data_IF_679129738685
#
_entry.id   IF_679129738685
#
_cell.length_a   1.000
_cell.length_b   1.000
_cell.length_c   1.000
_cell.angle_alpha   90.00
_cell.angle_beta   90.00
_cell.angle_gamma   90.00
#
_symmetry.space_group_name_H-M   'P 1'
#
loop_
_entity.id
_entity.type
_entity.pdbx_description
1 polymer ?
#
# COMPACT_ATOMS: atom_id res chain seq x y z
N UNK A 1 -8.34 46.12 37.79
CA UNK A 1 -7.50 45.76 36.39
C UNK A 1 -8.82 45.83 35.27
N UNK A 2 -8.45 46.04 34.46
CA UNK A 2 -9.38 46.40 33.08
C UNK A 2 -9.50 45.17 32.30
N UNK A 3 -10.36 43.84 32.53
CA UNK A 3 -10.30 42.67 31.84
C UNK A 3 -10.91 43.16 30.51
N UNK A 4 -11.65 43.62 29.97
CA UNK A 4 -11.76 44.55 28.82
C UNK A 4 -10.78 45.10 27.82
N UNK A 5 -10.15 45.30 27.73
CA UNK A 5 -8.61 45.85 27.35
C UNK A 5 -7.90 44.99 26.23
N UNK A 6 -8.08 44.88 24.59
CA UNK A 6 -7.87 44.16 24.17
C UNK A 6 -6.50 43.29 24.21
N UNK A 7 -5.85 44.08 25.04
CA UNK A 7 -4.09 43.51 25.46
C UNK A 7 -4.70 41.55 26.15
N UNK A 8 -5.59 41.73 27.03
CA UNK A 8 -6.05 40.46 28.03
C UNK A 8 -6.22 39.06 27.38
N UNK A 9 -6.86 39.30 26.13
CA UNK A 9 -7.25 38.22 25.24
C UNK A 9 -6.63 38.19 23.90
N UNK A 10 -5.21 38.88 24.31
CA UNK A 10 -4.08 38.83 22.87
C UNK A 10 -2.98 38.31 23.11
N UNK A 11 -2.58 37.08 22.71
CA UNK A 11 -1.77 35.62 22.84
C UNK A 11 -0.35 36.54 22.88
N UNK A 12 -0.50 37.55 21.57
CA UNK A 12 0.81 37.81 21.29
C UNK A 12 1.25 39.38 21.76
N UNK A 13 0.71 39.44 22.96
CA UNK A 13 1.05 40.64 23.64
C UNK A 13 1.16 40.01 25.28
N UNK A 14 1.13 38.93 25.71
CA UNK A 14 1.08 37.89 26.86
C UNK A 14 2.62 38.36 27.67
N UNK A 15 3.61 38.59 27.19
CA UNK A 15 4.26 39.54 27.94
C UNK A 15 4.09 40.54 28.66
N UNK A 16 3.08 40.97 28.42
CA UNK A 16 2.03 42.50 29.47
C UNK A 16 1.15 41.81 30.25
N UNK A 17 0.78 40.07 30.14
CA UNK A 17 -0.16 40.02 30.87
C UNK A 17 0.19 38.72 31.90
N UNK A 18 1.54 38.27 31.73
CA UNK A 18 1.82 36.86 31.88
C UNK A 18 1.88 36.73 33.30
N UNK A 19 2.26 37.46 34.01
CA UNK A 19 2.22 37.78 35.53
C UNK A 19 1.04 36.92 36.33
N UNK A 20 0.00 38.17 36.12
CA UNK A 20 -1.64 37.99 36.22
C UNK A 20 -2.15 36.54 35.83
N UNK A 21 -2.09 36.25 34.50
CA UNK A 21 -2.07 34.52 34.83
C UNK A 21 -1.28 33.55 35.22
N UNK A 22 -0.06 33.52 35.39
CA UNK A 22 0.65 32.74 36.30
C UNK A 22 0.04 32.44 37.29
N UNK A 23 -0.35 34.01 38.28
CA UNK A 23 -0.78 34.00 39.51
C UNK A 23 -2.18 33.54 39.47
N UNK A 24 -2.84 33.74 38.67
CA UNK A 24 -4.19 33.30 38.66
C UNK A 24 -4.94 32.02 38.33
N UNK A 25 -3.73 30.94 37.44
CA UNK A 25 -3.78 29.60 36.83
C UNK A 25 -2.32 29.04 37.23
N UNK A 26 -1.80 29.42 38.36
CA UNK A 26 -0.75 28.50 38.57
C UNK A 26 -1.67 27.57 39.26
N UNK A 27 -0.98 26.08 39.50
CA UNK A 27 -1.04 24.60 39.92
C UNK A 27 -1.39 25.15 41.31
N UNK A 28 -2.26 24.28 42.27
CA UNK A 28 -2.56 24.48 43.79
C UNK A 28 -1.55 23.53 44.57
N UNK A 29 -1.05 24.23 45.82
CA UNK A 29 -0.32 22.80 46.86
C UNK A 29 -1.49 21.67 46.84
N UNK A 30 -0.62 20.65 46.14
CA UNK A 30 -1.53 19.30 46.83
C UNK A 30 -2.45 18.76 46.07
N UNK A 31 -2.65 20.07 44.32
CA UNK A 31 -3.60 19.94 43.38
C UNK A 31 -2.88 18.83 42.80
N UNK A 32 -4.02 17.61 42.07
CA UNK A 32 -3.56 16.50 40.94
C UNK A 32 -3.33 17.26 39.69
N UNK A 33 -2.61 16.54 38.55
CA UNK A 33 -2.17 17.22 37.58
C UNK A 33 -3.32 17.20 36.46
N UNK A 34 -4.96 16.07 37.08
CA UNK A 34 -6.00 16.41 36.47
C UNK A 34 -6.77 16.96 37.03
N UNK A 35 -6.82 17.50 38.13
CA UNK A 35 -7.51 18.85 39.05
C UNK A 35 -7.03 19.97 38.03
N UNK A 36 -6.08 19.96 38.14
CA UNK A 36 -5.39 21.27 37.52
C UNK A 36 -5.85 21.53 36.01
N UNK A 37 -5.61 20.54 35.45
CA UNK A 37 -6.10 20.40 34.09
C UNK A 37 -7.64 20.42 33.42
N UNK A 38 -8.57 20.57 34.62
CA UNK A 38 -9.77 20.25 34.42
C UNK A 38 -10.43 21.55 35.11
N UNK A 39 -9.85 22.39 36.00
CA UNK A 39 -10.07 23.75 36.23
C UNK A 39 -9.29 24.84 35.37
N UNK A 40 -8.10 24.48 34.99
CA UNK A 40 -7.58 25.39 33.42
C UNK A 40 -8.54 25.06 32.61
N UNK A 41 -8.95 24.30 32.30
CA UNK A 41 -10.03 23.64 30.67
C UNK A 41 -11.69 24.07 31.14
N UNK A 42 -11.62 25.06 32.31
CA UNK A 42 -13.04 24.99 32.59
C UNK A 42 -13.70 26.05 32.17
N UNK A 43 -14.78 26.30 31.84
CA UNK A 43 -15.07 27.44 30.96
C UNK A 43 -16.74 27.96 31.85
N UNK A 44 -16.36 29.40 31.95
CA UNK A 44 -17.48 29.87 33.06
C UNK A 44 -18.98 30.09 32.57
N UNK A 45 -19.95 29.72 33.49
CA UNK A 45 -21.28 29.70 33.10
C UNK A 45 -21.96 30.75 32.01
N UNK A 46 -21.04 32.21 32.39
CA UNK A 46 -20.89 33.02 31.39
C UNK A 46 -19.81 33.36 30.85
N UNK A 47 -19.37 33.01 30.33
CA UNK A 47 -18.39 33.01 29.46
C UNK A 47 -18.62 32.25 27.83
N UNK A 48 -18.98 33.42 27.13
CA UNK A 48 -18.63 32.94 25.64
C UNK A 48 -18.36 32.04 25.03
N UNK A 49 -18.32 30.78 23.83
CA UNK A 49 -17.34 30.19 23.27
C UNK A 49 -15.97 31.02 22.61
N UNK A 50 -16.13 32.43 22.24
CA UNK A 50 -15.49 32.91 21.34
C UNK A 50 -14.42 33.34 22.94
N UNK A 51 -14.70 34.15 24.17
CA UNK A 51 -13.86 34.65 25.28
C UNK A 51 -13.41 32.92 26.01
N UNK A 52 -14.08 32.49 26.12
CA UNK A 52 -13.41 31.30 26.34
C UNK A 52 -12.24 30.48 25.33
N UNK A 53 -12.15 30.40 24.21
CA UNK A 53 -11.20 29.98 23.09
C UNK A 53 -9.93 31.45 23.30
N UNK A 54 -10.33 32.76 23.70
CA UNK A 54 -9.42 33.73 23.36
C UNK A 54 -8.62 34.00 24.67
N UNK A 55 -9.38 33.47 25.86
CA UNK A 55 -8.74 33.46 26.98
C UNK A 55 -8.29 31.98 27.18
N UNK A 56 -8.05 30.95 26.62
CA UNK A 56 -7.26 29.55 26.78
C UNK A 56 -6.00 29.85 25.62
N UNK A 57 -6.41 30.75 24.23
CA UNK A 57 -4.94 30.78 23.63
C UNK A 57 -3.94 31.41 24.32
N UNK A 58 -4.37 32.90 25.16
CA UNK A 58 -3.61 33.61 26.61
C UNK A 58 -2.90 32.69 27.26
N UNK A 59 -3.87 31.80 28.15
CA UNK A 59 -3.12 30.74 28.79
C UNK A 59 -2.31 29.55 27.92
N UNK A 60 -2.28 29.01 27.23
CA UNK A 60 -1.44 27.87 26.05
C UNK A 60 -0.16 28.92 25.89
N UNK A 61 -0.38 30.48 25.99
CA UNK A 61 1.04 31.21 25.86
C UNK A 61 1.63 31.61 26.65
N UNK A 62 0.90 31.43 27.87
CA UNK A 62 1.02 31.68 29.16
C UNK A 62 2.45 30.27 29.40
N UNK A 63 1.60 29.06 29.55
CA UNK A 63 2.41 27.38 29.79
C UNK A 63 2.17 26.67 28.39
N UNK A 64 3.32 27.40 28.00
CA UNK A 64 3.25 26.68 26.30
C UNK A 64 3.75 25.09 26.15
N UNK A 65 4.77 24.65 27.23
CA UNK A 65 5.30 23.59 27.46
C UNK A 65 3.97 22.53 28.37
N UNK A 66 3.18 22.81 28.77
CA UNK A 66 2.39 21.92 29.28
C UNK A 66 1.85 20.86 28.39
N UNK A 67 2.31 19.27 28.94
CA UNK A 67 1.82 17.95 27.80
C UNK A 67 -0.27 18.21 27.67
N UNK A 68 -0.91 18.93 28.68
CA UNK A 68 -2.18 19.01 28.31
C UNK A 68 -2.80 19.39 26.54
N UNK A 69 -1.41 20.39 25.79
CA UNK A 69 -1.91 20.51 24.47
C UNK A 69 -1.56 19.44 23.49
N UNK A 70 -1.16 19.14 24.05
CA UNK A 70 -0.69 17.94 22.83
C UNK A 70 -0.72 16.42 22.88
N UNK A 71 -1.24 16.24 24.22
CA UNK A 71 -1.22 14.67 24.66
C UNK A 71 -3.01 14.17 24.57
N UNK A 72 -2.62 12.85 23.69
CA UNK A 72 -4.20 12.31 23.72
C UNK A 72 -4.73 11.87 24.62
N UNK A 73 -3.80 11.73 26.31
CA UNK A 73 -4.27 11.39 27.45
C UNK A 73 -5.19 12.69 28.28
N UNK A 74 -4.97 13.94 27.62
CA UNK A 74 -5.31 14.67 28.51
C UNK A 74 -6.94 15.36 27.32
N UNK A 75 -7.30 14.79 26.26
CA UNK A 75 -8.29 15.24 25.29
C UNK A 75 -9.64 15.12 25.76
N UNK A 76 -9.71 14.46 26.71
CA UNK A 76 -11.07 14.62 27.66
C UNK A 76 -11.17 16.01 27.95
N UNK A 77 -10.19 16.65 28.62
CA UNK A 77 -10.12 18.56 28.95
C UNK A 77 -9.94 19.46 27.96
N UNK A 78 -9.45 18.65 26.56
CA UNK A 78 -8.94 20.06 25.86
C UNK A 78 -10.02 19.66 24.71
N UNK A 79 -10.55 18.61 24.32
CA UNK A 79 -11.70 18.61 23.28
C UNK A 79 -12.53 20.01 22.92
N UNK A 80 -12.95 19.87 23.95
CA UNK A 80 -13.93 21.84 23.77
C UNK A 80 -13.69 22.89 23.18
N UNK A 81 -12.24 23.21 23.63
CA UNK A 81 -11.57 24.17 23.37
C UNK A 81 -10.62 24.24 22.46
N UNK A 82 -10.35 23.09 21.55
CA UNK A 82 -9.90 22.31 20.27
C UNK A 82 -10.76 22.34 19.20
N UNK A 83 -11.71 22.08 19.44
CA UNK A 83 -12.76 21.72 18.92
C UNK A 83 -13.25 23.34 18.48
N UNK A 84 -14.19 24.38 19.11
CA UNK A 84 -13.99 25.71 18.90
C UNK A 84 -12.95 26.33 18.66
N UNK A 85 -11.45 26.46 18.99
CA UNK A 85 -10.45 26.80 17.70
C UNK A 85 -10.26 26.38 16.57
N UNK A 86 -10.38 25.52 15.95
CA UNK A 86 -10.18 24.75 15.03
C UNK A 86 -11.38 24.68 13.91
N UNK A 87 -12.39 24.61 14.41
CA UNK A 87 -13.96 24.30 14.06
C UNK A 87 -13.79 25.15 12.24
N UNK A 88 -14.69 24.57 11.04
CA UNK A 88 -15.23 25.24 10.26
C UNK A 88 -15.69 26.89 10.29
N UNK A 89 -15.06 27.56 10.14
CA UNK A 89 -15.45 28.88 9.87
C UNK A 89 -16.50 29.25 9.01
N UNK A 90 -17.14 30.42 9.49
CA UNK A 90 -18.37 30.61 8.70
C UNK A 90 -17.71 30.91 7.05
N UNK A 91 -18.27 30.70 6.00
CA UNK A 91 -17.56 31.01 4.98
C UNK A 91 -16.28 30.33 4.35
N UNK A 92 -16.02 29.68 5.36
CA UNK A 92 -14.85 28.92 5.22
C UNK A 92 -14.56 27.50 3.80
N UNK A 93 -14.06 27.30 2.97
CA UNK A 93 -14.00 26.32 1.98
C UNK A 93 -13.51 24.93 2.86
N UNK A 94 -13.87 24.02 1.98
CA UNK A 94 -13.07 22.52 2.65
C UNK A 94 -11.71 22.63 2.47
N UNK A 95 -11.56 23.43 1.59
CA UNK A 95 -9.62 23.28 0.85
C UNK A 95 -8.99 24.25 1.72
N UNK A 96 -10.06 25.39 2.39
CA UNK A 96 -9.26 26.41 3.41
C UNK A 96 -9.23 25.81 4.79
N UNK A 97 -10.62 24.66 4.78
CA UNK A 97 -10.15 24.47 6.24
C UNK A 97 -9.06 23.32 6.20
N UNK A 98 -9.20 22.81 5.24
CA UNK A 98 -8.08 21.49 5.16
C UNK A 98 -6.55 22.07 5.72
N UNK A 99 -6.54 22.68 4.60
CA UNK A 99 -5.10 23.53 4.61
C UNK A 99 -4.72 24.37 5.87
N UNK A 100 -5.59 24.64 6.60
CA UNK A 100 -5.43 25.43 7.78
C UNK A 100 -5.31 24.14 8.94
N UNK A 101 -6.08 23.53 8.68
CA UNK A 101 -6.05 22.29 9.74
C UNK A 101 -4.26 21.75 10.18
N UNK A 102 -3.77 21.36 8.68
CA UNK A 102 -2.84 20.74 8.00
C UNK A 102 -1.66 22.17 8.85
N UNK A 103 -1.52 23.01 8.19
CA UNK A 103 -0.85 24.16 7.95
C UNK A 103 0.19 23.76 9.51
N UNK A 104 1.68 24.03 9.65
CA UNK A 104 2.83 23.87 10.79
C UNK A 104 2.23 25.35 11.83
N UNK A 105 2.23 24.98 12.84
CA UNK A 105 2.54 26.36 13.61
C UNK A 105 3.97 26.84 13.87
N UNK A 106 3.99 28.39 14.40
CA UNK A 106 5.59 28.95 14.52
C UNK A 106 6.06 28.10 15.76
N UNK A 107 7.42 27.64 15.34
CA UNK A 107 7.83 26.91 16.51
C UNK A 107 7.08 25.62 16.90
N UNK A 108 6.61 24.98 16.11
CA UNK A 108 6.32 23.58 16.33
C UNK A 108 7.05 22.42 16.00
N UNK A 109 7.34 21.68 17.14
CA UNK A 109 8.19 20.72 16.91
C UNK A 109 8.10 19.46 16.00
N UNK A 110 8.72 18.98 15.03
CA UNK A 110 8.04 17.41 14.53
C UNK A 110 7.11 16.92 15.26
N UNK A 111 7.83 16.39 16.53
CA UNK A 111 6.78 15.75 17.42
C UNK A 111 5.32 16.14 17.52
N UNK A 112 5.10 17.91 18.28
CA UNK A 112 3.80 18.49 18.78
C UNK A 112 3.25 18.70 17.45
N UNK A 113 3.46 18.36 16.13
CA UNK A 113 2.69 18.52 14.84
C UNK A 113 2.09 17.23 14.51
N UNK A 114 2.29 16.04 14.60
CA UNK A 114 2.27 14.77 14.63
C UNK A 114 1.02 14.87 16.06
N UNK A 115 1.69 15.10 17.13
CA UNK A 115 0.58 14.88 17.94
C UNK A 115 -0.82 15.49 17.88
N UNK A 116 -0.48 16.84 17.16
CA UNK A 116 -1.72 17.82 17.23
C UNK A 116 -2.77 17.56 15.82
N UNK A 117 -1.97 17.20 14.77
CA UNK A 117 -2.87 16.14 13.83
C UNK A 117 -3.41 15.13 14.03
N UNK A 118 -2.49 14.25 14.72
CA UNK A 118 -3.52 12.64 15.67
C UNK A 118 -4.65 13.08 16.48
N UNK A 119 -4.79 14.52 16.93
CA UNK A 119 -6.02 15.02 17.64
C UNK A 119 -6.99 15.37 17.03
N UNK A 120 -6.16 16.06 15.67
CA UNK A 120 -7.41 16.81 14.67
C UNK A 120 -7.69 15.42 13.80
N UNK A 121 -7.27 14.28 13.97
CA UNK A 121 -8.21 13.39 13.28
C UNK A 121 -9.00 12.88 14.26
N UNK A 122 -8.89 13.28 15.54
CA UNK A 122 -9.67 12.73 16.65
C UNK A 122 -11.34 13.41 16.35
N UNK A 123 -10.54 14.76 16.58
CA UNK A 123 -12.08 15.33 16.67
C UNK A 123 -12.75 16.14 15.24
N UNK A 124 -12.41 15.75 14.63
CA UNK A 124 -13.16 16.01 12.94
C UNK A 124 -12.40 14.82 12.16
N UNK A 125 -12.88 13.64 12.94
CA UNK A 125 -12.71 12.72 12.61
C UNK A 125 -13.90 12.07 10.84
N UNK A 126 -15.60 13.11 11.31
CA UNK A 126 -16.00 13.17 9.57
C UNK A 126 -15.41 14.86 9.05
N UNK A 127 -14.96 15.09 9.35
CA UNK A 127 -14.72 16.96 8.59
C UNK A 127 -13.28 16.17 7.52
N UNK A 128 -12.69 15.27 8.33
CA UNK A 128 -11.29 15.20 7.81
C UNK A 128 -11.19 13.41 6.97
N UNK A 129 -12.23 12.66 6.95
CA UNK A 129 -12.36 11.52 6.84
C UNK A 129 -11.93 11.46 5.12
N UNK A 130 -12.07 12.15 3.94
CA UNK A 130 -11.31 12.12 2.75
C UNK A 130 -9.84 12.10 2.65
N UNK A 131 -9.37 12.98 3.97
CA UNK A 131 -7.77 13.02 3.79
C UNK A 131 -6.60 12.31 4.22
N UNK A 132 -7.54 11.74 5.52
CA UNK A 132 -6.41 10.57 5.94
C UNK A 132 -6.53 9.15 5.31
N UNK A 133 -5.29 8.79 5.58
CA UNK A 133 -5.48 7.64 4.50
C UNK A 133 -5.49 7.16 3.03
N UNK A 134 -5.51 9.06 2.59
CA UNK A 134 -5.70 8.72 1.41
C UNK A 134 -4.47 9.42 0.50
N UNK A 135 -3.71 9.03 -0.67
CA UNK A 135 -2.57 9.40 -1.23
C UNK A 135 -2.98 10.63 -2.53
N UNK A 136 -4.15 10.94 -2.38
CA UNK A 136 -4.76 12.28 -3.56
C UNK A 136 -4.57 13.09 -2.46
N UNK A 137 -4.58 13.19 -1.20
CA UNK A 137 -4.24 14.34 -0.33
C UNK A 137 -3.02 14.19 0.06
N UNK A 138 -1.95 13.84 -0.29
CA UNK A 138 -0.30 14.07 0.20
C UNK A 138 -0.01 15.27 0.52
N UNK A 139 -0.63 16.57 -0.76
CA UNK A 139 -0.36 17.60 -0.52
C UNK A 139 -0.63 18.67 0.86
N UNK A 140 -1.73 17.94 1.72
CA UNK A 140 -2.11 18.32 2.85
C UNK A 140 -0.97 17.29 4.04
N UNK A 141 -1.14 16.08 3.92
CA UNK A 141 -0.66 15.08 5.06
C UNK A 141 0.36 14.30 4.41
N UNK A 142 1.63 15.13 3.76
CA UNK A 142 2.85 14.65 2.94
C UNK A 142 3.61 14.69 4.99
N UNK A 143 3.79 15.86 5.25
CA UNK A 143 4.81 16.05 6.49
C UNK A 143 4.55 15.16 7.40
N UNK A 144 2.91 15.25 7.65
CA UNK A 144 2.29 14.38 9.03
C UNK A 144 3.03 12.98 8.55
N UNK A 145 2.62 12.29 7.60
CA UNK A 145 2.80 10.62 7.14
C UNK A 145 4.43 10.52 6.91
N UNK A 146 5.25 11.16 6.72
CA UNK A 146 6.82 11.25 6.46
C UNK A 146 7.21 11.24 7.93
N UNK A 147 6.43 12.10 8.88
CA UNK A 147 7.29 12.24 10.03
C UNK A 147 7.27 10.98 10.93
N UNK A 148 5.40 10.38 10.10
CA UNK A 148 5.02 8.95 10.87
C UNK A 148 5.65 7.66 10.82
N UNK A 149 6.08 7.80 9.38
CA UNK A 149 6.32 6.33 8.52
C UNK A 149 7.37 7.01 8.01
N UNK A 150 8.47 7.69 8.03
CA UNK A 150 9.58 8.02 7.82
C UNK A 150 10.79 6.90 8.40
N UNK A 151 11.76 6.88 7.57
CA UNK A 151 12.94 5.97 8.25
C UNK A 151 13.19 6.80 9.58
N UNK A 152 13.69 6.40 10.18
CA UNK A 152 14.00 7.25 11.51
C UNK A 152 15.83 7.11 11.61
N UNK A 153 16.52 8.17 12.21
CA UNK A 153 18.19 8.47 12.06
C UNK A 153 18.58 7.10 12.99
N UNK A 154 19.38 6.61 12.07
CA UNK A 154 20.24 5.17 13.03
C UNK A 154 19.09 4.14 12.52
N UNK A 155 17.94 3.94 12.17
CA UNK A 155 16.98 2.74 12.27
C UNK A 155 17.94 2.17 10.66
N UNK A 156 18.04 0.62 10.82
CA UNK A 156 18.52 -0.44 9.90
C UNK A 156 17.02 -0.24 8.96
N UNK A 157 17.13 -0.96 7.68
CA UNK A 157 16.14 -1.03 6.38
C UNK A 157 15.42 -1.82 6.87
N UNK A 158 16.04 -3.03 7.76
CA UNK A 158 14.82 -4.00 8.37
C UNK A 158 14.61 -3.80 9.45
N UNK A 159 14.71 -2.86 10.16
CA UNK A 159 13.87 -2.20 11.54
C UNK A 159 12.88 -1.62 10.80
N UNK A 160 13.33 -0.60 9.91
CA UNK A 160 12.20 0.58 9.15
C UNK A 160 11.26 -0.51 8.68
N UNK A 161 11.20 -1.27 7.84
CA UNK A 161 10.44 -2.52 7.36
C UNK A 161 9.50 -2.83 8.27
N UNK A 162 10.10 -4.10 9.06
CA UNK A 162 9.31 -4.52 10.05
C UNK A 162 8.41 -3.54 11.11
N UNK A 163 8.95 -2.13 11.42
CA UNK A 163 8.15 -1.46 12.27
C UNK A 163 7.11 -0.96 10.90
N UNK A 164 7.06 -1.04 10.25
CA UNK A 164 6.56 0.24 8.97
C UNK A 164 4.93 -0.92 8.28
N UNK A 165 5.50 -2.65 8.05
CA UNK A 165 4.64 -3.35 7.65
C UNK A 165 3.75 -4.11 8.73
N UNK A 166 4.65 -4.37 9.75
CA UNK A 166 4.05 -5.17 10.94
C UNK A 166 2.61 -4.14 11.13
N UNK A 167 1.36 -5.21 11.50
CA UNK A 167 0.18 -4.64 11.79
C UNK A 167 -0.11 -4.27 13.30
N UNK A 168 -0.44 -2.89 13.63
CA UNK A 168 -1.20 -2.84 14.89
C UNK A 168 -1.95 -3.84 15.40
N UNK A 169 -1.91 -4.62 16.78
CA UNK A 169 -3.33 -5.23 16.85
C UNK A 169 -4.33 -4.61 17.30
N UNK A 170 -4.77 -3.00 17.29
CA UNK A 170 -5.75 -1.90 17.70
C UNK A 170 -5.61 -1.71 15.85
N UNK A 171 -5.33 -1.86 14.89
CA UNK A 171 -5.72 -1.65 13.61
C UNK A 171 -6.29 -2.65 12.75
N UNK A 172 -7.56 -1.99 12.18
CA UNK A 172 -8.07 -2.84 11.14
C UNK A 172 -7.33 -3.18 9.82
N UNK A 173 -8.23 -4.09 9.33
CA UNK A 173 -7.32 -4.11 7.76
C UNK A 173 -7.59 -3.46 6.56
N UNK A 174 -8.84 -2.76 6.80
CA UNK A 174 -8.96 -0.97 6.24
C UNK A 174 -7.72 -0.33 6.58
N UNK A 175 -7.30 0.11 7.72
CA UNK A 175 -6.78 1.47 8.15
C UNK A 175 -5.51 0.33 8.18
N UNK A 176 -4.82 -0.49 7.85
CA UNK A 176 -3.85 -1.10 7.59
C UNK A 176 -3.66 -0.80 6.12
N UNK A 177 -4.30 -1.58 5.11
CA UNK A 177 -4.56 -1.43 3.52
C UNK A 177 -3.88 0.12 3.30
N UNK A 178 -4.77 0.88 3.52
CA UNK A 178 -4.77 2.88 3.38
C UNK A 178 -3.68 3.32 4.17
N UNK A 179 -2.97 2.94 5.06
CA UNK A 179 -1.72 3.18 5.38
C UNK A 179 -0.86 2.91 4.79
N UNK A 180 -0.67 2.29 4.22
CA UNK A 180 0.53 1.08 3.59
C UNK A 180 0.56 1.56 2.33
N UNK A 181 -1.15 1.95 1.61
CA UNK A 181 -0.88 2.42 0.14
C UNK A 181 -0.18 4.32 0.06
N UNK A 182 -0.82 5.01 1.40
CA UNK A 182 0.28 5.99 1.14
C UNK A 182 1.63 5.98 1.77
N UNK A 183 1.89 4.87 2.23
CA UNK A 183 3.41 4.42 2.51
C UNK A 183 4.21 4.51 1.09
N UNK A 184 3.42 3.51 0.32
CA UNK A 184 3.87 3.35 -1.33
C UNK A 184 3.97 4.62 -2.06
N UNK A 185 2.77 5.38 -1.75
CA UNK A 185 2.92 6.68 -2.56
C UNK A 185 4.05 7.55 -1.74
N UNK A 186 4.22 7.74 -0.33
CA UNK A 186 5.28 8.81 0.11
C UNK A 186 7.04 7.99 -0.54
N UNK A 187 7.24 6.67 -0.02
CA UNK A 187 8.28 5.74 -0.78
C UNK A 187 8.12 5.24 -1.80
N UNK A 188 8.08 5.27 -3.00
CA UNK A 188 7.85 4.50 -3.86
C UNK A 188 10.08 3.77 -4.30
N UNK A 189 10.42 4.02 -3.72
CA UNK A 189 11.53 3.63 -4.09
C UNK A 189 12.05 2.62 -2.79
N UNK A 190 11.38 2.33 -2.00
CA UNK A 190 11.44 1.28 -1.34
C UNK A 190 11.54 0.00 -1.82
N UNK A 191 12.62 -1.01 -1.39
CA UNK A 191 13.49 -2.21 -1.90
C UNK A 191 12.10 -3.05 -1.85
N UNK A 192 10.94 -3.25 -1.00
CA UNK A 192 9.97 -3.87 -0.53
C UNK A 192 8.80 -4.02 -1.89
N UNK A 193 8.98 -2.65 -2.60
CA UNK A 193 8.12 -2.57 -3.62
C UNK A 193 9.03 -3.02 -4.82
N UNK A 194 10.27 -3.55 -4.83
CA UNK A 194 10.56 -3.98 -6.06
C UNK A 194 11.42 -5.16 -5.68
N UNK A 195 12.42 -5.94 -4.76
CA UNK A 195 12.99 -6.69 -4.62
C UNK A 195 11.93 -7.63 -4.40
N UNK A 196 11.56 -9.11 -4.97
CA UNK A 196 10.46 -9.80 -5.29
C UNK A 196 11.42 -10.79 -3.83
N UNK A 197 12.51 -10.79 -3.45
CA UNK A 197 12.77 -11.43 -2.28
C UNK A 197 11.83 -10.92 -0.64
N UNK A 198 11.70 -9.92 -0.79
CA UNK A 198 11.00 -9.45 0.76
C UNK A 198 9.51 -9.35 -0.18
N UNK A 199 8.72 -9.92 -1.37
CA UNK A 199 7.28 -10.08 -0.76
C UNK A 199 6.68 -10.77 0.40
N UNK A 200 7.45 -11.61 1.08
CA UNK A 200 6.61 -11.23 2.61
C UNK A 200 6.29 -10.39 3.54
N UNK A 201 7.23 -9.43 3.46
CA UNK A 201 7.52 -8.22 4.66
C UNK A 201 5.63 -7.44 3.78
N UNK A 202 5.59 -7.09 2.70
CA UNK A 202 4.14 -6.76 1.97
C UNK A 202 3.13 -7.65 1.29
N UNK A 203 3.35 -8.66 2.07
CA UNK A 203 2.44 -9.80 1.18
C UNK A 203 0.60 -9.59 1.58
N UNK A 204 0.44 -9.88 3.15
CA UNK A 204 -0.45 -9.28 3.87
C UNK A 204 -1.33 -7.83 3.03
N UNK A 205 -0.65 -6.64 2.97
CA UNK A 205 -0.67 -5.53 1.63
C UNK A 205 -1.60 -5.65 0.47
N UNK A 206 -0.88 -7.21 -0.03
CA UNK A 206 -0.77 -7.32 -1.63
C UNK A 206 -2.39 -8.17 -1.44
N UNK A 207 -2.27 -9.58 -0.02
CA UNK A 207 -3.95 -9.95 -0.42
C UNK A 207 -4.40 -8.90 -0.08
N UNK A 208 -4.96 -8.03 0.44
CA UNK A 208 -5.88 -7.17 0.90
C UNK A 208 -6.27 -5.99 -0.19
N UNK A 209 -5.29 -5.81 -0.91
CA UNK A 209 -5.21 -5.12 -2.21
C UNK A 209 -6.00 -5.36 -3.41
N UNK A 210 -5.45 -7.12 -3.42
CA UNK A 210 -6.20 -7.74 -4.58
C UNK A 210 -7.27 -8.88 -3.91
N UNK A 211 -7.92 -8.47 -3.12
CA UNK A 211 -8.77 -9.05 -2.38
C UNK A 211 -10.09 -9.03 -3.14
N UNK A 212 -10.77 -10.56 -3.65
CA UNK A 212 -12.04 -10.57 -4.27
C UNK A 212 -13.38 -9.96 -3.55
N UNK A 213 -13.77 -9.21 -3.67
CA UNK A 213 -15.35 -9.59 -3.13
C UNK A 213 -16.09 -10.12 -3.21
N UNK A 214 -16.63 -10.44 -1.97
CA UNK A 214 -17.97 -11.68 -1.57
C UNK A 214 -19.07 -11.93 -3.23
N UNK A 215 -19.55 -10.84 -3.39
CA UNK A 215 -20.44 -11.03 -5.04
C UNK A 215 -19.72 -10.85 -6.26
N UNK A 216 -18.22 -10.77 -6.01
CA UNK A 216 -17.91 -10.65 -7.30
C UNK A 216 -17.48 -11.90 -8.07
N UNK A 217 -18.17 -12.46 -9.40
CA UNK A 217 -17.80 -13.10 -10.46
C UNK A 217 -16.22 -13.57 -10.48
N UNK A 218 -15.55 -14.65 -11.00
CA UNK A 218 -14.12 -15.25 -11.09
C UNK A 218 -14.01 -14.44 -12.07
N UNK A 219 -15.17 -14.37 -13.20
CA UNK A 219 -15.12 -13.94 -14.57
C UNK A 219 -14.21 -12.13 -14.60
N UNK A 220 -15.13 -11.43 -13.86
CA UNK A 220 -15.04 -10.23 -13.89
C UNK A 220 -13.92 -9.82 -12.88
N UNK A 221 -13.57 -10.70 -11.82
CA UNK A 221 -12.59 -10.55 -10.60
C UNK A 221 -11.24 -10.46 -11.65
N UNK A 222 -10.85 -11.79 -12.79
CA UNK A 222 -9.39 -12.24 -13.36
C UNK A 222 -9.57 -10.61 -14.69
N UNK A 223 -10.76 -10.43 -14.97
CA UNK A 223 -11.05 -9.40 -16.10
C UNK A 223 -10.11 -8.16 -14.90
N UNK A 224 -10.72 -7.90 -14.17
CA UNK A 224 -10.09 -6.62 -12.81
C UNK A 224 -8.71 -6.63 -13.15
N UNK A 225 -8.02 -8.09 -12.86
CA UNK A 225 -6.40 -7.84 -12.06
C UNK A 225 -5.83 -7.38 -13.10
N UNK A 226 -5.97 -8.51 -14.19
CA UNK A 226 -5.40 -8.64 -15.64
C UNK A 226 -5.16 -7.52 -16.86
N UNK A 227 -6.52 -6.40 -16.27
CA UNK A 227 -6.46 -5.70 -17.62
C UNK A 227 -5.47 -4.14 -17.00
N UNK A 228 -4.70 -4.32 -18.45
CA UNK A 228 -3.70 -3.03 -18.11
C UNK A 228 -4.73 -1.58 -17.77
N UNK A 229 -4.11 -0.80 -16.86
CA UNK A 229 -4.41 0.24 -16.64
C UNK A 229 -4.07 1.47 -18.06
N UNK A 230 -5.32 2.13 -17.63
CA UNK A 230 -4.80 3.62 -18.33
C UNK A 230 -3.93 4.23 -17.91
N UNK A 231 -2.85 4.44 -18.93
CA UNK A 231 -1.17 5.39 -18.32
C UNK A 231 -0.16 4.24 -18.41
N UNK A 232 -0.50 2.81 -17.76
CA UNK A 232 0.22 1.60 -17.11
C UNK A 232 1.12 1.34 -18.28
N UNK A 233 2.15 1.22 -18.29
CA UNK A 233 3.57 1.38 -19.18
C UNK A 233 3.46 -0.71 -19.37
N UNK A 234 3.99 -1.27 -20.35
CA UNK A 234 4.28 -2.72 -19.98
C UNK A 234 4.76 -3.08 -18.93
N UNK A 235 6.22 -2.61 -18.99
CA UNK A 235 6.79 -2.95 -17.54
C UNK A 235 6.30 -2.67 -16.25
N UNK A 236 5.25 -1.73 -16.12
CA UNK A 236 4.70 -1.50 -14.92
C UNK A 236 3.48 -2.86 -14.66
N UNK A 237 2.88 -2.73 -15.91
CA UNK A 237 1.78 -3.98 -15.91
C UNK A 237 2.52 -5.46 -15.09
N UNK A 238 3.47 -5.53 -16.32
CA UNK A 238 4.46 -6.88 -16.16
C UNK A 238 4.23 -7.45 -14.25
N UNK A 239 5.07 -6.03 -13.91
CA UNK A 239 5.85 -5.82 -12.65
C UNK A 239 4.45 -6.27 -11.26
N UNK A 240 3.39 -5.85 -11.55
CA UNK A 240 1.86 -5.46 -11.17
C UNK A 240 1.59 -7.12 -10.71
N UNK A 241 1.48 -7.85 -12.30
CA UNK A 241 1.15 -8.92 -12.64
C UNK A 241 1.80 -10.15 -11.68
N UNK A 242 3.14 -10.01 -11.66
CA UNK A 242 4.10 -10.82 -11.14
C UNK A 242 3.34 -10.43 -9.39
N UNK A 243 3.92 -9.78 -9.04
CA UNK A 243 3.76 -9.52 -7.81
C UNK A 243 2.06 -10.52 -6.98
N UNK A 244 0.70 -9.79 -7.89
CA UNK A 244 -0.26 -10.75 -7.81
C UNK A 244 0.00 -12.53 -7.69
N UNK A 245 1.11 -12.65 -8.78
CA UNK A 245 1.58 -14.29 -8.81
C UNK A 245 2.19 -14.94 -7.26
N UNK A 246 3.24 -13.78 -7.05
CA UNK A 246 3.66 -14.20 -5.92
C UNK A 246 2.88 -14.47 -4.59
N UNK A 247 2.15 -13.41 -4.56
CA UNK A 247 1.07 -12.88 -3.74
C UNK A 247 0.17 -14.71 -3.63
N UNK A 248 -0.68 -14.86 -4.44
CA UNK A 248 -1.40 -16.12 -4.60
C UNK A 248 -0.55 -17.33 -5.72
N UNK A 249 0.31 -17.70 -5.76
CA UNK A 249 1.02 -18.64 -6.47
C UNK A 249 0.25 -20.29 -6.23
N UNK A 250 -0.71 -20.46 -5.73
CA UNK A 250 -1.59 -21.48 -6.36
C UNK A 250 -2.68 -21.24 -7.26
N UNK A 251 -2.96 -20.14 -7.79
CA UNK A 251 -4.30 -20.30 -8.45
C UNK A 251 -4.01 -20.58 -9.93
N UNK A 252 -4.80 -21.50 -10.10
CA UNK A 252 -5.05 -22.05 -11.25
C UNK A 252 -5.07 -21.00 -12.89
N UNK A 253 -5.03 -19.83 -12.58
CA UNK A 253 -4.44 -19.06 -13.55
C UNK A 253 -3.27 -18.83 -14.13
N UNK A 254 -2.39 -19.27 -13.35
CA UNK A 254 -1.09 -19.53 -13.85
C UNK A 254 -1.36 -20.88 -14.63
N UNK A 255 -1.36 -21.69 -14.92
CA UNK A 255 -1.16 -23.19 -15.35
C UNK A 255 -2.65 -23.31 -16.17
N UNK A 256 -3.71 -22.98 -15.73
CA UNK A 256 -4.71 -23.72 -16.83
C UNK A 256 -4.69 -22.88 -18.21
N UNK A 257 -4.73 -23.59 -19.32
CA UNK A 257 -4.98 -23.04 -20.44
C UNK A 257 -6.20 -22.57 -20.77
N UNK A 258 -7.37 -22.84 -20.23
CA UNK A 258 -8.28 -22.25 -19.91
C UNK A 258 -9.13 -20.56 -19.70
N UNK A 259 -7.68 -20.69 -18.52
CA UNK A 259 -7.54 -19.02 -18.22
C UNK A 259 -6.73 -18.16 -18.68
N UNK A 260 -5.88 -18.62 -19.71
CA UNK A 260 -5.00 -17.85 -20.99
C UNK A 260 -5.99 -16.52 -21.42
N UNK A 261 -6.84 -16.54 -21.24
CA UNK A 261 -7.86 -15.38 -22.03
C UNK A 261 -7.51 -14.29 -21.09
N UNK A 262 -7.05 -14.37 -19.49
CA UNK A 262 -6.85 -13.17 -18.62
C UNK A 262 -5.35 -13.09 -18.80
N UNK A 263 -4.69 -13.91 -19.14
CA UNK A 263 -3.01 -13.93 -18.65
C UNK A 263 -2.14 -13.98 -19.66
N UNK A 264 -2.59 -14.04 -21.27
CA UNK A 264 -1.95 -14.09 -22.59
C UNK A 264 -0.78 -12.44 -22.22
N UNK A 265 -1.27 -11.18 -22.46
CA UNK A 265 -0.51 -10.28 -22.55
C UNK A 265 0.31 -10.30 -21.18
N UNK A 266 0.39 -10.29 -19.99
CA UNK A 266 1.27 -11.01 -19.19
C UNK A 266 2.37 -11.72 -20.17
N UNK A 267 1.96 -13.13 -20.19
CA UNK A 267 3.03 -14.13 -20.61
C UNK A 267 3.09 -13.62 -22.28
N UNK A 268 2.81 -12.90 -23.17
CA UNK A 268 3.32 -12.41 -23.98
C UNK A 268 4.88 -11.37 -23.73
N UNK A 269 4.52 -10.51 -22.60
CA UNK A 269 5.51 -9.86 -22.51
C UNK A 269 6.85 -10.85 -21.41
N UNK A 270 6.42 -11.68 -20.72
CA UNK A 270 7.44 -12.55 -20.25
C UNK A 270 8.46 -13.39 -21.27
N UNK A 271 7.45 -13.89 -22.35
CA UNK A 271 8.05 -14.47 -23.88
C UNK A 271 8.60 -13.85 -24.65
N UNK A 272 8.87 -12.50 -24.43
CA UNK A 272 9.47 -11.90 -25.45
C UNK A 272 11.33 -11.81 -24.81
N UNK A 273 12.32 -12.64 -25.89
CA UNK A 273 13.11 -12.29 -25.65
C UNK A 273 13.86 -10.87 -25.72
N UNK A 274 14.30 -10.30 -24.48
CA UNK A 274 14.89 -8.97 -24.38
C UNK A 274 16.46 -8.79 -25.16
N UNK A 275 16.40 -7.82 -26.19
CA UNK A 275 17.44 -7.46 -27.11
C UNK A 275 19.04 -7.67 -26.02
N UNK A 276 19.79 -8.52 -27.02
CA UNK A 276 21.18 -8.59 -26.41
C UNK A 276 21.44 -9.74 -25.06
N UNK A 277 20.21 -10.31 -24.91
CA UNK A 277 19.91 -11.29 -24.12
C UNK A 277 20.36 -12.77 -24.93
N UNK A 278 21.22 -13.73 -24.11
CA UNK A 278 21.65 -15.05 -25.19
C UNK A 278 20.47 -16.12 -25.40
N UNK A 279 19.71 -17.08 -26.07
CA UNK A 279 19.31 -18.02 -26.05
C UNK A 279 19.29 -18.53 -24.71
N UNK A 280 20.64 -19.34 -24.24
CA UNK A 280 20.53 -19.97 -23.08
C UNK A 280 20.56 -19.26 -21.78
N UNK A 281 20.23 -18.04 -21.77
CA UNK A 281 20.01 -16.91 -20.41
C UNK A 281 18.20 -16.98 -21.14
N UNK A 282 17.66 -17.04 -22.15
CA UNK A 282 16.47 -16.78 -21.90
C UNK A 282 15.63 -17.72 -22.15
N UNK A 283 16.04 -18.71 -22.98
CA UNK A 283 14.61 -20.16 -23.06
C UNK A 283 15.34 -21.02 -21.56
N UNK A 284 16.28 -21.37 -21.37
CA UNK A 284 17.16 -22.19 -20.06
C UNK A 284 15.73 -22.10 -19.22
N UNK A 285 15.87 -20.71 -18.39
CA UNK A 285 14.89 -20.66 -17.34
C UNK A 285 13.16 -21.00 -17.28
N UNK A 286 12.73 -20.92 -19.12
CA UNK A 286 11.39 -20.94 -18.85
C UNK A 286 11.37 -22.41 -19.49
N UNK A 287 12.32 -23.30 -19.76
CA UNK A 287 12.01 -24.71 -19.61
C UNK A 287 12.69 -25.61 -18.95
N UNK A 288 13.30 -24.54 -17.87
CA UNK A 288 13.43 -25.52 -17.06
C UNK A 288 12.42 -25.90 -15.94
N UNK A 289 12.19 -27.43 -15.29
CA UNK A 289 11.15 -27.47 -14.39
C UNK A 289 11.50 -26.78 -12.89
N UNK A 290 10.35 -25.86 -12.78
CA UNK A 290 10.49 -25.56 -11.14
C UNK A 290 11.02 -26.20 -9.74
N UNK A 291 11.92 -26.24 -8.94
CA UNK A 291 11.73 -26.97 -7.59
C UNK A 291 10.63 -27.54 -7.12
N UNK A 292 9.80 -28.28 -6.61
CA UNK A 292 8.49 -28.93 -6.39
C UNK A 292 7.34 -28.89 -7.38
N UNK A 293 7.68 -28.18 -8.50
CA UNK A 293 6.81 -28.30 -9.59
C UNK A 293 6.41 -29.67 -10.08
N UNK A 294 4.93 -30.42 -10.15
CA UNK A 294 4.45 -31.37 -10.92
C UNK A 294 4.88 -31.33 -12.13
N UNK A 295 4.52 -32.97 -12.84
CA UNK A 295 4.79 -32.81 -14.67
C UNK A 295 3.48 -32.07 -14.85
N UNK A 296 2.32 -32.12 -14.32
CA UNK A 296 1.22 -31.64 -14.79
C UNK A 296 1.44 -29.89 -14.79
N UNK A 297 1.77 -29.43 -13.80
CA UNK A 297 1.77 -28.07 -13.67
C UNK A 297 3.30 -27.69 -14.65
N UNK A 298 4.46 -28.37 -14.82
CA UNK A 298 4.70 -28.30 -16.08
C UNK A 298 4.87 -28.20 -17.10
N UNK A 299 3.78 -29.55 -17.77
CA UNK A 299 3.41 -29.22 -18.90
C UNK A 299 2.13 -28.26 -19.17
N UNK A 300 1.58 -27.90 -18.36
CA UNK A 300 0.38 -26.62 -18.89
C UNK A 300 0.98 -25.25 -18.44
N UNK A 301 1.59 -24.97 -18.12
CA UNK A 301 2.93 -23.73 -17.93
C UNK A 301 3.62 -23.64 -19.49
N UNK A 302 4.26 -24.85 -20.08
CA UNK A 302 4.58 -24.38 -21.02
C UNK A 302 3.61 -24.84 -22.27
N UNK A 303 2.94 -25.57 -22.34
CA UNK A 303 1.18 -25.31 -23.37
C UNK A 303 1.06 -23.84 -23.18
N UNK A 304 1.11 -23.33 -21.74
CA UNK A 304 0.40 -21.67 -22.34
C UNK A 304 1.65 -20.94 -23.36
N UNK A 305 2.69 -21.00 -23.02
CA UNK A 305 3.85 -20.59 -23.43
C UNK A 305 3.76 -20.86 -24.87
N UNK A 306 3.53 -21.90 -25.35
CA UNK A 306 3.20 -22.57 -26.72
C UNK A 306 2.08 -21.77 -27.40
N UNK A 307 0.75 -21.63 -26.31
CA UNK A 307 -0.25 -21.26 -27.24
C UNK A 307 -0.31 -19.49 -27.06
N UNK A 308 0.52 -18.68 -26.31
CA UNK A 308 0.59 -17.26 -26.28
C UNK A 308 1.42 -17.13 -27.76
N UNK A 309 2.48 -18.07 -28.08
CA UNK A 309 3.73 -17.82 -29.24
C UNK A 309 3.70 -19.30 -29.72
N UNK A 310 3.35 -19.47 -30.38
CA UNK A 310 3.30 -20.78 -31.19
C UNK A 310 4.41 -20.53 -32.59
N UNK A 311 4.40 -19.53 -32.54
CA UNK A 311 5.60 -19.49 -33.80
C UNK A 311 7.04 -19.18 -33.03
N UNK A 312 6.86 -19.21 -31.72
CA UNK A 312 8.64 -19.23 -31.40
C UNK A 312 9.48 -19.87 -32.11
N UNK A 313 11.15 -19.76 -32.59
CA UNK A 313 11.51 -20.54 -32.79
C UNK A 313 12.37 -21.77 -31.54
N UNK A 314 11.95 -21.56 -30.67
CA UNK A 314 12.26 -22.48 -29.80
C UNK A 314 11.29 -24.28 -30.03
N UNK A 315 10.25 -23.87 -30.31
CA UNK A 315 9.29 -25.02 -30.88
C UNK A 315 9.70 -25.47 -32.20
N UNK A 316 10.30 -25.32 -32.93
CA UNK A 316 9.73 -25.19 -34.55
C UNK A 316 11.57 -25.62 -35.04
N UNK A 317 12.85 -24.84 -34.49
CA UNK A 317 14.12 -25.15 -34.46
C UNK A 317 14.90 -26.17 -33.80
N UNK A 318 15.44 -27.02 -34.28
CA UNK A 318 15.91 -28.07 -33.81
C UNK A 318 17.41 -27.72 -32.85
N UNK A 319 17.61 -26.70 -33.27
CA UNK A 319 18.64 -25.67 -32.49
C UNK A 319 18.46 -25.82 -30.39
N UNK A 320 16.95 -25.39 -30.89
CA UNK A 320 16.84 -25.46 -29.21
C UNK A 320 15.94 -26.60 -28.57
N UNK A 321 16.52 -27.64 -29.49
CA UNK A 321 15.52 -29.09 -29.07
C UNK A 321 16.53 -29.42 -27.48
N UNK A 322 17.21 -28.92 -27.49
CA UNK A 322 18.39 -29.05 -25.64
C UNK A 322 17.02 -28.74 -24.71
N UNK A 323 16.37 -27.16 -24.65
CA UNK A 323 15.39 -27.35 -23.73
C UNK A 323 14.21 -27.93 -23.98
N UNK A 324 13.72 -27.69 -25.43
CA UNK A 324 11.90 -28.06 -25.54
C UNK A 324 11.62 -29.65 -25.43
N UNK A 325 12.68 -30.69 -25.09
CA UNK A 325 12.78 -31.77 -25.30
C UNK A 325 12.02 -32.60 -23.78
N UNK A 326 12.06 -31.77 -22.78
CA UNK A 326 11.31 -32.42 -21.55
C UNK A 326 10.09 -32.24 -21.74
N UNK A 327 10.00 -31.02 -22.67
CA UNK A 327 8.60 -30.87 -22.39
C UNK A 327 7.67 -31.78 -23.16
N UNK A 328 8.42 -32.03 -24.73
CA UNK A 328 7.87 -33.16 -25.87
C UNK A 328 7.56 -34.68 -25.00
N UNK A 329 8.49 -34.83 -24.65
CA UNK A 329 8.47 -36.13 -23.82
C UNK A 329 7.81 -36.63 -22.54
N UNK A 330 7.26 -35.22 -21.95
CA UNK A 330 6.21 -35.67 -21.18
C UNK A 330 4.68 -35.44 -21.82
N UNK A 331 4.65 -34.58 -22.78
CA UNK A 331 3.62 -34.27 -23.43
C UNK A 331 3.16 -35.68 -24.31
N UNK A 332 4.10 -36.19 -25.37
CA UNK A 332 4.14 -37.27 -25.80
C UNK A 332 4.46 -38.90 -24.91
N UNK A 333 4.68 -38.59 -23.48
CA UNK A 333 4.57 -40.07 -22.92
C UNK A 333 3.55 -41.27 -22.72
N UNK A 334 3.76 -41.85 -23.07
CA UNK A 334 2.67 -43.22 -22.86
C UNK A 334 1.65 -42.63 -21.74
N UNK A 335 0.60 -42.90 -21.93
CA UNK A 335 -0.86 -42.74 -20.86
C UNK A 335 -0.33 -44.17 -19.97
N UNK A 336 -1.13 -44.13 -18.45
CA UNK A 336 -0.90 -45.23 -18.00
C UNK A 336 -2.13 -46.41 -18.46
N UNK A 337 -2.81 -45.90 -18.83
CA UNK A 337 -3.43 -47.58 -19.87
C UNK A 337 -3.58 -47.46 -21.03
N UNK A 338 -3.01 -47.18 -21.40
CA UNK A 338 -2.27 -47.23 -22.69
C UNK A 338 -1.26 -47.92 -23.52
N UNK A 339 -1.45 -48.68 -24.16
CA UNK A 339 -1.12 -50.18 -25.04
C UNK A 339 0.25 -49.47 -25.40
N UNK A 340 1.53 -50.19 -25.60
CA UNK A 340 2.16 -49.75 -26.34
C UNK A 340 2.50 -49.75 -27.88
N UNK A 341 1.65 -50.87 -28.45
CA UNK A 341 0.90 -50.55 -29.74
C UNK A 341 0.32 -49.06 -30.04
N UNK A 342 -0.41 -48.92 -28.84
CA UNK A 342 -1.51 -47.44 -28.86
C UNK A 342 -0.94 -46.49 -28.98
N UNK A 343 -0.11 -46.29 -28.01
CA UNK A 343 1.26 -45.06 -27.87
C UNK A 343 1.82 -45.20 -29.19
N UNK A 344 2.27 -46.01 -29.80
CA UNK A 344 3.27 -45.67 -31.01
C UNK A 344 2.59 -45.42 -32.42
N UNK A 345 1.28 -45.94 -32.35
CA UNK A 345 0.55 -45.45 -33.41
C UNK A 345 0.22 -43.99 -33.16
N UNK A 346 -0.45 -43.84 -32.04
CA UNK A 346 -0.67 -41.82 -31.37
C UNK A 346 0.74 -41.39 -32.16
N UNK A 347 1.82 -41.47 -31.83
CA UNK A 347 2.85 -41.02 -32.24
C UNK A 347 3.34 -40.76 -33.25
N UNK A 348 3.51 -41.93 -33.96
CA UNK A 348 3.91 -42.08 -35.58
C UNK A 348 2.88 -41.81 -36.62
N UNK A 349 1.90 -41.57 -36.48
CA UNK A 349 0.53 -40.83 -36.79
C UNK A 349 0.83 -39.79 -37.03
N UNK A 350 0.86 -39.27 -38.56
CA UNK A 350 1.00 -38.00 -38.74
C UNK A 350 -0.77 -37.77 -39.10
N UNK A 351 -0.95 -35.92 -38.44
CA UNK A 351 -2.51 -35.98 -38.79
C UNK A 351 -2.89 -35.58 -40.01
N UNK A 352 -4.11 -35.40 -40.47
CA UNK A 352 -4.25 -34.43 -41.64
C UNK A 352 -3.86 -33.03 -41.46
N UNK A 353 -4.14 -32.46 -40.72
CA UNK A 353 -3.78 -31.44 -40.55
C UNK A 353 -2.35 -30.91 -40.06
N UNK A 354 -1.48 -31.99 -39.89
CA UNK A 354 0.27 -31.75 -40.25
C UNK A 354 0.50 -31.13 -41.19
N UNK A 355 1.76 -30.82 -41.44
CA UNK A 355 2.18 -30.91 -42.97
C UNK A 355 3.63 -31.32 -42.44
N UNK A 356 4.03 -31.92 -43.30
CA UNK A 356 5.41 -32.60 -43.24
C UNK A 356 6.57 -32.14 -43.02
N UNK A 357 6.80 -30.87 -42.55
CA UNK A 357 7.77 -30.28 -41.42
C UNK A 357 7.24 -30.24 -39.99
N UNK A 358 6.11 -30.07 -39.68
CA UNK A 358 5.84 -30.12 -38.35
C UNK A 358 5.59 -31.76 -37.83
N UNK A 359 5.47 -32.38 -38.66
CA UNK A 359 5.13 -33.89 -38.45
C UNK A 359 6.95 -34.36 -38.36
N UNK A 360 7.56 -34.26 -39.16
CA UNK A 360 9.30 -34.25 -38.80
C UNK A 360 9.76 -33.13 -37.79
N UNK A 361 9.35 -32.70 -37.66
CA UNK A 361 9.88 -31.70 -36.23
C UNK A 361 9.46 -32.26 -34.96
N UNK A 362 7.80 -32.57 -34.87
CA UNK A 362 7.61 -33.49 -33.93
C UNK A 362 8.29 -35.25 -33.81
N UNK A 363 8.72 -35.04 -34.64
CA UNK A 363 9.14 -36.81 -34.65
C UNK A 363 11.05 -36.33 -34.46
N UNK A 364 11.22 -35.44 -34.39
CA UNK A 364 12.74 -34.91 -33.99
C UNK A 364 12.60 -34.66 -32.81
N UNK A 365 11.05 -34.32 -31.97
CA UNK A 365 10.97 -33.62 -30.57
C UNK A 365 10.89 -35.01 -29.07
N UNK A 366 10.24 -36.29 -29.74
CA UNK A 366 10.37 -37.26 -29.51
C UNK A 366 11.38 -38.29 -29.39
#
# INVERSE_FOLDING_TARGET
MYPSLPIWNNPKEVRYTRRYYMDMYKRLPGESVDDYYRRLMYQGPNESNDDYVKRMQVIQAVYPKLDLWTSRKYLMYTAKYLTFLNQKKEGEDEQTFDSRIFARQPGETKTDYVSRIDIMRILFSTDLEHIFDNPDFLNYTKDYYTQKYGQKSGESIDEYVTRTFTEDPEESDYEYLNRVKVVKALFPELEVWTDRSKIDSTKHFYELLYQRQPEQSEDDYYKKIFAQKPGESDETYKNRIEIFQLTYPELHVWDNPEYLVYTKKFYQLEYTKPKGKSDDEFYKPIFEKKVGETNAHYLNRLTNFFLVDPENPAWNDVKYLQYTKPYFSLLFAQKPDESVAAWANRLLKQYPEESNTEYQNRMNNV
#
